data_IF_104370751696
#
_entry.id   IF_104370751696
#
_cell.length_a   1.000
_cell.length_b   1.000
_cell.length_c   1.000
_cell.angle_alpha   90.00
_cell.angle_beta   90.00
_cell.angle_gamma   90.00
#
_symmetry.space_group_name_H-M   'P 1'
#
loop_
_entity.id
_entity.type
_entity.pdbx_description
1 polymer ?
#
# COMPACT_ATOMS: atom_id res chain seq x y z
N UNK A 1 7.93 -7.22 -8.94
CA UNK A 1 7.90 -9.09 -8.88
C UNK A 1 8.08 -9.09 -10.06
N UNK A 2 7.23 -8.38 -11.68
CA UNK A 2 6.99 -8.66 -12.48
C UNK A 2 8.70 -8.90 -13.40
N UNK A 3 9.61 -7.84 -13.71
CA UNK A 3 10.85 -8.61 -13.91
C UNK A 3 11.52 -9.59 -13.65
N UNK A 4 11.39 -10.31 -12.57
CA UNK A 4 11.61 -11.26 -12.15
C UNK A 4 11.13 -12.70 -12.60
N UNK A 5 9.81 -12.46 -12.65
CA UNK A 5 8.67 -13.78 -13.19
C UNK A 5 8.52 -13.49 -15.02
N UNK A 6 8.75 -12.58 -15.56
CA UNK A 6 8.67 -12.04 -17.08
C UNK A 6 9.00 -13.70 -17.34
N UNK A 7 8.27 -14.04 -18.98
CA UNK A 7 8.45 -15.30 -19.38
C UNK A 7 9.03 -16.64 -18.84
N UNK A 8 8.80 -16.81 -17.53
CA UNK A 8 8.52 -17.60 -16.73
C UNK A 8 7.27 -18.70 -16.73
N UNK A 9 7.70 -19.95 -15.94
CA UNK A 9 6.61 -20.65 -15.57
C UNK A 9 6.67 -20.42 -13.71
N UNK A 10 5.08 -20.07 -13.62
CA UNK A 10 4.93 -19.29 -12.61
C UNK A 10 3.90 -20.29 -11.48
N UNK A 11 4.29 -21.44 -10.05
CA UNK A 11 4.05 -21.90 -9.76
C UNK A 11 3.10 -20.96 -8.33
N UNK A 12 2.21 -20.85 -7.86
CA UNK A 12 1.32 -20.41 -6.66
C UNK A 12 0.99 -21.16 -5.82
N UNK A 13 1.32 -20.97 -4.64
CA UNK A 13 1.76 -21.68 -3.37
C UNK A 13 0.49 -20.76 -2.46
N UNK A 14 -0.82 -21.67 -2.01
CA UNK A 14 -2.10 -21.21 -1.79
C UNK A 14 -2.44 -22.24 -0.47
N UNK A 15 -3.39 -21.65 0.27
CA UNK A 15 -4.08 -22.38 1.06
C UNK A 15 -5.38 -22.17 0.95
N UNK A 16 -5.87 -21.92 -0.17
CA UNK A 16 -6.99 -21.07 -0.33
C UNK A 16 -7.24 -22.24 -1.71
N UNK A 17 -8.04 -23.61 -1.44
CA UNK A 17 -7.99 -24.68 -1.97
C UNK A 17 -9.39 -23.87 -3.45
N UNK A 18 -10.32 -23.48 -2.94
CA UNK A 18 -10.87 -22.81 -4.05
C UNK A 18 -10.38 -21.95 -5.13
N UNK A 19 -9.11 -20.84 -4.59
CA UNK A 19 -8.29 -20.39 -5.12
C UNK A 19 -7.46 -20.98 -6.67
N UNK A 20 -7.23 -22.15 -5.74
CA UNK A 20 -6.40 -22.62 -6.44
C UNK A 20 -7.02 -22.94 -7.34
N UNK A 21 -8.41 -23.48 -7.37
CA UNK A 21 -9.44 -24.44 -8.31
C UNK A 21 -9.32 -23.56 -9.42
N UNK A 22 -9.79 -22.28 -9.56
CA UNK A 22 -10.02 -21.00 -9.98
C UNK A 22 -8.89 -21.03 -10.82
N UNK A 23 -7.49 -20.55 -10.50
CA UNK A 23 -6.29 -21.22 -11.28
C UNK A 23 -6.26 -21.55 -12.07
N UNK A 24 -6.20 -22.97 -11.75
CA UNK A 24 -5.66 -23.96 -12.42
C UNK A 24 -6.90 -24.11 -13.66
N UNK A 25 -8.66 -24.00 -13.43
CA UNK A 25 -9.04 -24.37 -14.18
C UNK A 25 -9.76 -22.73 -15.19
N UNK A 26 -8.75 -22.00 -14.75
CA UNK A 26 -9.34 -20.45 -15.22
C UNK A 26 -10.67 -19.97 -15.06
N UNK A 27 -11.22 -20.02 -13.97
CA UNK A 27 -12.44 -19.75 -13.86
C UNK A 27 -13.20 -20.81 -12.76
N UNK A 28 -14.42 -20.39 -13.25
CA UNK A 28 -15.68 -21.09 -12.41
C UNK A 28 -16.93 -21.13 -12.67
N UNK A 29 -17.69 -21.82 -12.02
CA UNK A 29 -19.51 -21.56 -12.94
C UNK A 29 -20.30 -20.50 -11.86
N UNK A 30 -19.66 -20.72 -10.61
CA UNK A 30 -20.73 -20.93 -9.52
C UNK A 30 -20.46 -19.25 -8.86
N UNK A 31 -19.78 -18.77 -9.17
CA UNK A 31 -19.87 -16.94 -8.85
C UNK A 31 -18.94 -16.23 -10.25
N UNK A 32 -20.03 -15.25 -10.60
CA UNK A 32 -19.27 -14.63 -12.04
C UNK A 32 -18.08 -13.46 -11.06
N UNK A 33 -18.31 -13.00 -10.30
CA UNK A 33 -16.87 -12.23 -9.63
C UNK A 33 -15.81 -12.87 -9.48
N UNK A 34 -15.93 -14.19 -8.78
CA UNK A 34 -14.43 -14.71 -9.52
C UNK A 34 -13.67 -15.14 -10.25
N UNK A 35 -14.82 -15.85 -11.60
CA UNK A 35 -14.68 -15.84 -13.00
C UNK A 35 -14.34 -14.78 -12.89
N UNK A 36 -14.82 -13.29 -12.98
CA UNK A 36 -14.01 -12.32 -13.72
C UNK A 36 -12.65 -12.07 -13.36
N UNK A 37 -12.30 -12.68 -11.94
CA UNK A 37 -10.98 -12.59 -11.17
C UNK A 37 -10.13 -13.26 -12.23
N UNK A 38 -10.04 -14.60 -12.33
CA UNK A 38 -9.74 -15.32 -12.99
C UNK A 38 -9.46 -14.85 -14.50
N UNK A 39 -10.37 -14.28 -15.58
CA UNK A 39 -10.14 -13.97 -16.44
C UNK A 39 -9.20 -13.13 -16.44
N UNK A 40 -9.07 -11.70 -15.83
CA UNK A 40 -8.38 -11.00 -15.24
C UNK A 40 -7.05 -11.63 -14.85
N UNK A 41 -7.06 -12.13 -14.18
CA UNK A 41 -5.45 -13.14 -13.72
C UNK A 41 -4.75 -13.91 -15.32
N UNK A 42 -5.60 -14.94 -15.78
CA UNK A 42 -5.49 -15.63 -17.09
C UNK A 42 -5.10 -14.35 -18.31
N UNK A 43 -5.84 -13.62 -18.43
CA UNK A 43 -5.54 -12.30 -19.50
C UNK A 43 -4.29 -11.67 -19.73
N UNK A 44 -3.89 -11.48 -18.35
CA UNK A 44 -2.61 -11.19 -17.47
C UNK A 44 -1.16 -11.95 -17.35
N UNK A 45 -1.61 -13.10 -16.98
CA UNK A 45 -0.47 -13.99 -16.97
C UNK A 45 -0.28 -14.66 -18.64
N UNK A 46 -1.02 -14.81 -19.80
CA UNK A 46 -0.36 -15.11 -20.75
C UNK A 46 0.00 -13.96 -21.62
N UNK A 47 -0.09 -12.67 -21.45
CA UNK A 47 1.14 -11.27 -21.98
C UNK A 47 2.03 -11.35 -21.32
N UNK A 48 2.50 -12.34 -20.40
CA UNK A 48 3.52 -12.02 -19.55
C UNK A 48 4.64 -12.89 -18.73
N UNK A 49 3.73 -13.90 -18.54
CA UNK A 49 4.41 -15.41 -18.13
C UNK A 49 4.77 -16.93 -19.20
N UNK A 50 4.86 -17.53 -19.22
CA UNK A 50 5.04 -19.10 -19.95
C UNK A 50 3.76 -20.02 -19.35
N UNK A 51 3.83 -20.12 -18.29
CA UNK A 51 2.67 -20.27 -17.66
C UNK A 51 1.81 -20.40 -16.16
N UNK A 52 1.13 -20.43 -15.83
CA UNK A 52 0.68 -20.21 -14.12
C UNK A 52 -0.28 -21.29 -13.86
N UNK A 53 0.28 -21.95 -13.18
CA UNK A 53 -0.71 -23.12 -12.45
C UNK A 53 -0.55 -22.87 -10.15
N UNK A 54 -1.25 -23.47 -9.70
CA UNK A 54 -1.48 -23.26 -8.32
C UNK A 54 -1.42 -24.82 -7.62
N UNK A 55 -0.82 -24.62 -6.80
CA UNK A 55 -0.60 -26.02 -6.04
C UNK A 55 -0.90 -25.59 -4.30
N UNK A 56 -1.77 -26.43 -3.49
CA UNK A 56 -2.17 -26.54 -2.33
C UNK A 56 -1.33 -26.42 -1.13
N UNK A 57 -0.81 -25.41 -0.35
CA UNK A 57 -0.42 -25.37 1.03
C UNK A 57 -1.21 -25.46 2.15
N UNK A 58 -0.21 -26.47 3.63
CA UNK A 58 -1.00 -26.02 4.62
C UNK A 58 -1.06 -24.72 5.23
N UNK A 59 -2.11 -23.88 5.90
CA UNK A 59 -1.78 -22.57 6.27
C UNK A 59 -0.96 -22.65 7.28
N UNK A 60 -0.20 -23.40 8.27
CA UNK A 60 0.77 -23.38 8.87
C UNK A 60 2.51 -23.12 7.77
N UNK A 61 1.91 -23.75 6.98
CA UNK A 61 3.50 -23.31 5.63
C UNK A 61 3.00 -21.94 4.82
N UNK A 62 1.89 -21.38 4.93
CA UNK A 62 1.34 -19.93 4.28
C UNK A 62 1.70 -19.10 5.63
N UNK A 63 2.07 -18.82 6.66
CA UNK A 63 2.26 -18.06 7.52
C UNK A 63 2.81 -16.76 7.03
N UNK A 64 3.76 -16.80 6.01
CA UNK A 64 4.49 -15.23 5.78
C UNK A 64 3.70 -14.80 5.07
N UNK A 65 2.45 -15.16 4.36
CA UNK A 65 1.71 -14.55 3.04
C UNK A 65 0.48 -14.23 3.79
N UNK A 66 0.15 -14.61 5.00
CA UNK A 66 -0.70 -14.47 6.33
C UNK A 66 -0.45 -13.36 6.79
N UNK A 67 0.65 -13.50 7.29
CA UNK A 67 1.37 -12.28 8.42
C UNK A 67 1.06 -10.60 7.44
N UNK A 68 1.79 -11.04 6.31
CA UNK A 68 1.78 -9.90 5.30
C UNK A 68 0.50 -9.51 4.95
N UNK A 69 0.21 -9.97 4.88
CA UNK A 69 -1.88 -9.91 4.34
C UNK A 69 -2.60 -9.58 5.50
N UNK A 70 -2.27 -9.82 6.04
CA UNK A 70 -2.88 -9.49 7.99
C UNK A 70 -2.13 -8.23 8.50
N UNK A 71 -1.28 -7.91 8.15
CA UNK A 71 -0.25 -6.58 8.75
C UNK A 71 -1.49 -5.32 8.20
N UNK A 72 -1.83 -4.66 9.19
CA UNK A 72 -2.89 -3.69 8.93
C UNK A 72 -1.59 -2.74 8.32
N UNK A 73 -2.02 -1.70 7.37
CA UNK A 73 -1.34 -0.89 6.62
C UNK A 73 -1.22 0.01 7.65
N UNK A 74 0.03 0.07 7.94
CA UNK A 74 0.27 1.32 8.87
C UNK A 74 -0.13 2.67 8.49
N UNK A 75 -1.14 3.63 9.08
CA UNK A 75 -2.12 4.73 8.57
C UNK A 75 -1.00 5.48 8.91
N UNK A 76 -0.30 5.62 9.67
CA UNK A 76 1.03 6.55 9.73
C UNK A 76 1.76 6.94 8.24
N UNK A 77 1.39 5.90 7.39
CA UNK A 77 2.33 5.69 6.14
C UNK A 77 1.47 6.12 4.92
N UNK A 78 0.22 6.13 5.01
CA UNK A 78 -1.14 7.06 4.28
C UNK A 78 -0.52 8.58 3.62
N UNK A 79 -1.16 8.72 2.89
CA UNK A 79 -0.78 10.56 2.53
C UNK A 79 -2.10 10.35 1.97
N UNK A 80 -2.62 12.15 1.65
CA UNK A 80 -3.44 12.48 0.65
C UNK A 80 -3.32 12.29 -0.79
N UNK A 81 -4.37 12.09 -1.25
CA UNK A 81 -3.97 11.24 -2.66
C UNK A 81 -3.29 12.59 -3.52
N UNK A 82 -2.19 12.61 -4.19
CA UNK A 82 -1.41 13.50 -4.34
C UNK A 82 -1.95 14.70 -5.22
N UNK A 83 -3.51 14.40 -6.07
CA UNK A 83 -4.14 15.59 -6.56
C UNK A 83 -4.91 16.29 -5.29
N UNK A 84 -5.13 15.78 -4.63
CA UNK A 84 -5.96 16.26 -3.42
C UNK A 84 -4.97 17.48 -2.91
N UNK A 85 -3.94 16.78 -3.11
CA UNK A 85 -3.29 17.84 -2.41
C UNK A 85 -2.93 19.28 -2.81
N UNK A 86 -2.50 18.42 -4.25
CA UNK A 86 -2.38 19.83 -5.13
C UNK A 86 -3.45 21.04 -5.43
N UNK A 87 -4.69 20.16 -5.54
CA UNK A 87 -6.23 21.21 -5.23
C UNK A 87 -6.01 22.40 -4.03
N UNK A 88 -5.57 21.60 -3.12
CA UNK A 88 -5.52 22.29 -1.19
C UNK A 88 -4.33 22.87 -1.46
N UNK A 89 -3.28 22.90 -2.12
CA UNK A 89 -2.32 23.90 -2.35
C UNK A 89 -2.51 25.02 -3.64
N UNK A 90 -3.01 25.21 -4.19
CA UNK A 90 -3.81 25.82 -5.50
C UNK A 90 -4.74 26.77 -4.40
N UNK A 91 -5.63 26.38 -3.69
CA UNK A 91 -6.59 26.69 -2.74
C UNK A 91 -6.09 27.94 -1.45
N UNK A 92 -5.18 27.43 -1.19
CA UNK A 92 -4.56 27.81 0.48
C UNK A 92 -3.36 28.30 0.17
N UNK A 93 -2.43 28.64 -0.70
CA UNK A 93 -1.21 28.32 -0.60
C UNK A 93 -0.21 27.05 -0.90
N UNK A 94 1.44 27.03 -0.88
CA UNK A 94 2.19 26.07 -0.77
C UNK A 94 2.65 25.81 0.40
N UNK A 95 2.40 25.28 1.40
CA UNK A 95 3.06 24.92 2.78
C UNK A 95 4.37 24.46 2.70
N UNK A 96 4.87 25.09 3.61
CA UNK A 96 6.46 25.10 3.80
C UNK A 96 6.89 23.81 4.15
N UNK A 97 5.75 22.90 5.19
CA UNK A 97 6.12 22.12 5.99
C UNK A 97 5.41 20.84 6.00
N UNK A 98 5.60 19.58 5.76
CA UNK A 98 5.05 18.83 6.08
C UNK A 98 4.94 17.63 7.66
N UNK A 99 4.14 17.87 8.52
CA UNK A 99 4.37 17.77 9.79
C UNK A 99 4.49 16.09 10.24
N UNK A 100 3.62 15.35 9.32
CA UNK A 100 3.23 14.06 9.72
C UNK A 100 3.63 13.25 8.51
N UNK A 101 5.03 12.66 8.19
CA UNK A 101 5.09 12.21 6.84
C UNK A 101 6.20 11.03 7.29
N UNK A 102 6.56 9.99 6.39
CA UNK A 102 7.70 9.54 6.08
C UNK A 102 8.38 10.04 4.82
N UNK A 103 10.10 9.78 4.62
CA UNK A 103 10.47 9.75 3.43
C UNK A 103 9.66 9.21 1.83
N UNK A 104 8.57 8.44 2.27
CA UNK A 104 8.18 7.29 1.04
C UNK A 104 6.65 8.27 1.10
N UNK A 105 6.49 8.86 1.80
CA UNK A 105 4.74 9.61 1.84
C UNK A 105 4.98 10.75 1.63
N UNK A 106 5.80 11.77 2.32
CA UNK A 106 5.86 13.21 2.26
C UNK A 106 5.72 13.89 0.99
N UNK A 107 4.69 14.74 1.20
CA UNK A 107 4.09 15.78 0.06
C UNK A 107 5.21 16.98 -0.23
N UNK A 108 6.28 17.01 0.61
CA UNK A 108 7.26 18.14 0.80
C UNK A 108 8.45 17.72 0.99
N UNK A 109 9.16 19.06 0.68
CA UNK A 109 10.83 18.39 0.66
C UNK A 109 11.25 18.51 2.18
N UNK A 110 10.59 19.28 2.76
CA UNK A 110 10.57 19.63 4.62
C UNK A 110 9.52 19.02 5.02
N UNK A 111 9.98 17.77 6.02
CA UNK A 111 8.43 17.55 6.82
C UNK A 111 9.24 16.62 8.54
N UNK A 112 8.72 16.16 9.24
CA UNK A 112 8.94 15.75 10.65
C UNK A 112 8.64 14.04 10.35
N UNK A 113 8.95 13.44 10.97
CA UNK A 113 8.97 12.12 10.93
C UNK A 113 8.29 11.77 12.60
N UNK A 114 7.80 10.48 12.46
CA UNK A 114 7.09 9.58 14.06
C UNK A 114 7.93 9.27 14.51
N UNK A 115 9.34 9.07 13.87
CA UNK A 115 10.48 8.39 14.55
C UNK A 115 11.77 8.81 13.97
N UNK A 116 13.08 8.72 14.34
CA UNK A 116 13.84 9.39 13.79
C UNK A 116 14.62 8.83 12.11
N UNK A 117 14.68 10.21 11.70
CA UNK A 117 15.47 9.47 10.34
C UNK A 117 15.86 10.73 9.65
N UNK A 118 17.31 10.58 9.52
CA UNK A 118 18.16 11.41 9.11
C UNK A 118 17.43 12.46 7.61
N UNK A 119 16.74 12.27 7.07
CA UNK A 119 16.15 12.91 6.05
C UNK A 119 15.04 13.99 6.64
N UNK A 120 15.04 13.83 7.69
CA UNK A 120 13.43 14.32 8.49
C UNK A 120 14.29 15.74 9.01
N UNK A 121 13.72 17.12 9.06
CA UNK A 121 13.72 17.87 9.88
C UNK A 121 13.95 17.69 11.15
N UNK A 122 12.89 17.27 11.91
CA UNK A 122 12.26 16.35 12.90
C UNK A 122 11.78 15.95 12.98
N UNK A 123 11.48 14.77 14.58
CA UNK A 123 10.83 13.95 15.02
C UNK A 123 9.81 13.95 15.92
N UNK A 124 8.89 13.97 15.65
CA UNK A 124 7.45 13.89 16.65
C UNK A 124 6.98 15.13 16.44
N UNK A 125 5.80 15.45 15.91
CA UNK A 125 5.69 16.99 15.75
C UNK A 125 4.54 17.45 17.07
N UNK A 126 4.45 16.26 17.72
CA UNK A 126 3.66 16.72 18.99
C UNK A 126 4.38 17.41 19.85
N UNK A 127 5.82 16.92 19.75
CA UNK A 127 6.88 17.76 20.73
C UNK A 127 7.83 18.72 20.22
N UNK A 128 7.67 19.38 19.24
CA UNK A 128 8.29 20.07 18.52
C UNK A 128 7.65 21.37 18.81
N UNK A 129 7.88 22.68 18.57
CA UNK A 129 7.93 23.81 18.49
C UNK A 129 7.59 23.67 16.66
N UNK A 130 6.68 24.32 16.05
CA UNK A 130 5.81 24.29 14.51
C UNK A 130 7.11 25.82 13.75
N UNK A 131 7.52 25.52 13.07
CA UNK A 131 8.00 26.96 12.30
C UNK A 131 7.07 27.70 12.06
N UNK A 132 7.57 28.68 11.64
CA UNK A 132 6.20 30.04 11.13
C UNK A 132 6.07 29.58 9.71
N UNK A 133 4.52 29.51 9.21
CA UNK A 133 4.10 29.47 7.90
C UNK A 133 2.91 28.57 7.78
N UNK A 134 2.76 28.88 6.47
CA UNK A 134 1.68 27.71 6.27
C UNK A 134 2.04 26.15 6.46
N UNK A 135 1.37 25.53 7.27
CA UNK A 135 2.00 23.93 7.13
C UNK A 135 1.06 22.78 7.19
N UNK A 136 1.31 21.87 6.34
CA UNK A 136 0.31 20.56 6.31
C UNK A 136 0.66 19.69 7.27
N UNK A 137 -0.48 19.47 7.28
CA UNK A 137 -0.67 18.02 8.54
C UNK A 137 -2.43 16.66 8.12
N UNK A 138 -1.01 15.59 8.15
CA UNK A 138 -2.26 14.71 7.78
C UNK A 138 -1.69 13.14 8.82
N UNK A 139 -1.98 13.50 9.87
CA UNK A 139 -2.03 12.73 10.92
C UNK A 139 -2.31 11.37 10.32
N UNK A 140 -1.77 10.61 11.25
CA UNK A 140 -2.53 9.07 11.38
C UNK A 140 -4.03 9.14 12.40
N UNK A 141 -4.89 8.75 11.96
CA UNK A 141 -6.27 8.73 12.52
C UNK A 141 -6.38 8.91 14.22
N UNK A 142 -5.47 8.01 14.94
CA UNK A 142 -5.67 8.66 16.56
C UNK A 142 -5.18 10.07 17.53
N UNK A 143 -4.24 10.33 16.07
CA UNK A 143 -4.00 11.56 16.15
C UNK A 143 -4.37 12.71 15.86
N UNK A 144 -5.23 12.91 15.31
CA UNK A 144 -6.23 13.65 15.32
C UNK A 144 -6.53 14.51 15.85
N UNK A 145 -6.99 14.07 16.82
CA UNK A 145 -7.81 14.64 17.61
C UNK A 145 -6.37 15.57 19.14
N UNK A 146 -5.11 15.10 18.48
CA UNK A 146 -4.09 16.08 19.26
C UNK A 146 -3.63 17.12 18.39
N UNK A 147 -4.09 17.09 17.15
CA UNK A 147 -3.65 18.42 16.04
C UNK A 147 -4.74 19.32 16.01
N UNK A 148 -5.72 19.23 16.10
CA UNK A 148 -7.17 20.07 15.92
C UNK A 148 -7.78 20.03 16.79
N UNK A 149 -8.10 21.44 17.45
CA UNK A 149 -8.59 21.73 19.07
C UNK A 149 -10.52 22.37 18.19
#
# INVERSE_FOLDING_TARGET
>A
FLPVIRGQHVLVMTDNITAKAHVNRQGGTHSKALMREAETLGNWAERHLLSITAEHISGRANVQADWLSRQKVDQAEWRLHPRLFHEATLRFGMPVLDLFASPLNAQLPRFFTRYRNPLAEQTNALRCDWPQGLLYAFPPLPLIPLVIR
#
